data_IF_452249217938
#
_entry.id   IF_452249217938
#
_cell.length_a   1.000
_cell.length_b   1.000
_cell.length_c   1.000
_cell.angle_alpha   90.00
_cell.angle_beta   90.00
_cell.angle_gamma   90.00
#
_symmetry.space_group_name_H-M   'P 1'
#
loop_
_entity.id
_entity.type
_entity.pdbx_description
1 polymer ?
#
# COMPACT_ATOMS: atom_id res chain seq x y z
N UNK A 1 12.49 -14.11 -25.35
CA UNK A 1 10.70 -14.05 -25.21
C UNK A 1 10.86 -15.58 -25.18
N UNK A 2 10.61 -15.83 -24.28
CA UNK A 2 9.85 -17.37 -23.68
C UNK A 2 8.32 -17.49 -23.65
N UNK A 3 8.43 -18.53 -24.46
CA UNK A 3 6.90 -18.41 -24.88
C UNK A 3 6.74 -19.32 -23.28
N UNK A 4 5.35 -18.73 -22.73
CA UNK A 4 4.74 -19.73 -21.64
C UNK A 4 3.77 -20.69 -21.96
N UNK A 5 3.86 -22.03 -21.51
CA UNK A 5 2.89 -22.73 -21.72
C UNK A 5 1.16 -22.14 -21.63
N UNK A 6 0.47 -22.61 -22.30
CA UNK A 6 -0.84 -22.52 -22.19
C UNK A 6 -1.48 -22.65 -20.81
N UNK A 7 -1.24 -23.24 -19.68
CA UNK A 7 -1.78 -23.50 -18.26
C UNK A 7 -0.92 -22.48 -17.91
N UNK A 8 0.07 -22.38 -18.13
CA UNK A 8 1.25 -21.20 -17.17
C UNK A 8 0.70 -19.46 -17.31
N UNK A 9 0.46 -19.55 -18.79
CA UNK A 9 -0.37 -18.25 -18.71
C UNK A 9 -1.86 -18.13 -18.28
N UNK A 10 -2.67 -19.03 -18.21
CA UNK A 10 -4.04 -18.86 -17.77
C UNK A 10 -3.46 -18.40 -15.99
N UNK A 11 -2.63 -18.98 -15.41
CA UNK A 11 -2.29 -19.21 -13.95
C UNK A 11 -1.64 -17.94 -14.05
N UNK A 12 -0.90 -17.45 -14.69
CA UNK A 12 -0.61 -15.66 -14.56
C UNK A 12 -1.89 -14.94 -14.68
N UNK A 13 -2.40 -15.19 -16.01
CA UNK A 13 -3.33 -14.21 -16.16
C UNK A 13 -4.28 -14.03 -14.65
N UNK A 14 -4.99 -15.17 -14.39
CA UNK A 14 -5.76 -14.89 -13.27
C UNK A 14 -5.17 -13.81 -11.62
N UNK A 15 -3.59 -14.82 -11.40
CA UNK A 15 -3.22 -14.37 -10.32
C UNK A 15 -2.29 -12.59 -10.67
N UNK A 16 -2.61 -11.98 -12.08
CA UNK A 16 -2.24 -10.58 -12.19
C UNK A 16 -3.49 -10.17 -12.32
N UNK A 17 -4.84 -10.41 -12.31
CA UNK A 17 -5.93 -10.36 -12.30
C UNK A 17 -6.92 -10.08 -10.90
N UNK A 18 -6.01 -10.63 -10.33
CA UNK A 18 -6.33 -10.57 -8.33
C UNK A 18 -5.49 -9.85 -8.01
N UNK A 19 -4.44 -9.54 -8.28
CA UNK A 19 -3.08 -8.60 -7.79
C UNK A 19 -3.92 -7.05 -8.10
N UNK A 20 -4.13 -7.22 -9.29
CA UNK A 20 -4.75 -5.92 -10.11
C UNK A 20 -6.11 -5.24 -9.07
N UNK A 21 -7.05 -6.22 -9.01
CA UNK A 21 -8.05 -6.08 -8.25
C UNK A 21 -7.74 -5.44 -6.71
N UNK A 22 -6.79 -6.27 -6.11
CA UNK A 22 -6.58 -6.07 -4.73
C UNK A 22 -5.86 -4.61 -4.78
N UNK A 23 -4.98 -4.55 -5.80
CA UNK A 23 -4.67 -3.03 -5.57
C UNK A 23 -5.25 -1.69 -5.80
N UNK A 24 -5.96 -2.10 -6.54
CA UNK A 24 -7.30 -1.19 -6.86
C UNK A 24 -7.80 -0.79 -5.84
N UNK A 25 -8.54 -1.75 -5.24
CA UNK A 25 -9.10 -1.68 -4.10
C UNK A 25 -8.27 -1.29 -2.39
N UNK A 26 -7.19 -1.13 -2.26
CA UNK A 26 -6.14 -0.37 -1.44
C UNK A 26 -6.18 0.69 -1.92
N UNK A 27 -5.54 1.10 -2.89
CA UNK A 27 -5.71 2.53 -3.49
C UNK A 27 -7.50 3.31 -3.39
N UNK A 28 -8.42 2.66 -3.52
CA UNK A 28 -9.65 3.61 -3.16
C UNK A 28 -9.63 3.50 -1.80
N UNK A 29 -8.85 2.72 -1.05
CA UNK A 29 -9.58 2.57 0.45
C UNK A 29 -8.43 3.92 0.78
N UNK A 30 -7.44 4.12 0.50
CA UNK A 30 -6.35 5.37 0.63
C UNK A 30 -6.83 6.29 0.21
N UNK A 31 -7.68 6.46 -0.76
CA UNK A 31 -7.95 7.57 -1.07
C UNK A 31 -9.42 8.31 -0.42
N UNK A 32 -10.25 7.47 -0.06
CA UNK A 32 -11.40 7.56 0.92
C UNK A 32 -10.88 7.60 2.44
N UNK A 33 -9.39 6.81 2.88
CA UNK A 33 -8.83 7.49 4.36
C UNK A 33 -8.42 8.88 4.32
N UNK A 34 -7.80 9.34 3.19
CA UNK A 34 -7.28 10.53 2.97
C UNK A 34 -8.29 11.72 2.96
N UNK A 35 -8.76 11.31 2.12
CA UNK A 35 -9.99 12.33 2.07
C UNK A 35 -11.10 12.78 3.65
N UNK A 36 -11.34 11.73 4.41
CA UNK A 36 -11.91 11.45 5.58
C UNK A 36 -11.09 12.20 6.37
N UNK A 37 -10.27 12.52 6.68
CA UNK A 37 -8.50 12.52 7.48
C UNK A 37 -8.57 14.26 6.84
N UNK A 38 -8.82 14.85 6.14
CA UNK A 38 -8.18 16.34 5.72
C UNK A 38 -8.85 17.32 6.69
N UNK A 39 -10.17 16.91 7.08
CA UNK A 39 -10.27 18.16 7.74
C UNK A 39 -9.90 18.44 9.12
N UNK A 40 -9.41 17.37 10.01
CA UNK A 40 -9.08 16.99 11.10
C UNK A 40 -7.36 17.09 11.41
N UNK A 41 -6.40 16.50 9.74
CA UNK A 41 -5.03 16.99 10.01
C UNK A 41 -4.44 18.30 10.10
N UNK A 42 -3.19 18.16 10.94
CA UNK A 42 -2.78 18.96 11.64
C UNK A 42 -1.91 20.00 10.74
N UNK A 43 -2.31 21.29 10.66
CA UNK A 43 -1.73 22.03 9.33
C UNK A 43 -2.21 22.28 8.54
N UNK A 44 -1.55 23.20 7.73
CA UNK A 44 -2.24 23.09 6.50
C UNK A 44 -1.30 22.40 5.42
N UNK A 45 0.24 22.04 5.61
CA UNK A 45 1.05 21.28 4.79
C UNK A 45 -0.04 19.83 4.51
N UNK A 46 -0.08 19.12 5.95
CA UNK A 46 -0.77 18.01 6.21
C UNK A 46 -2.09 18.13 5.46
N UNK A 47 -2.76 18.97 5.57
CA UNK A 47 -3.92 19.16 4.39
C UNK A 47 -3.81 18.96 3.11
N UNK A 48 -3.01 19.90 2.46
CA UNK A 48 -2.62 20.18 1.08
C UNK A 48 -2.07 18.59 1.02
N UNK A 49 -1.24 17.98 1.38
CA UNK A 49 -0.28 16.98 0.77
C UNK A 49 -1.97 15.78 0.88
N UNK A 50 -2.71 15.37 1.95
CA UNK A 50 -3.75 14.85 1.77
C UNK A 50 -4.60 14.86 0.65
N UNK A 51 -4.99 16.14 0.37
CA UNK A 51 -5.46 16.37 -1.07
C UNK A 51 -5.10 16.42 -2.13
N UNK A 52 -3.82 16.54 -2.38
CA UNK A 52 -3.03 16.32 -3.67
C UNK A 52 -3.08 14.43 -3.40
N UNK A 53 -3.18 13.36 -2.28
CA UNK A 53 -2.87 12.18 -2.66
C UNK A 53 -4.37 11.82 -3.30
N UNK A 54 -5.57 12.40 -2.54
CA UNK A 54 -6.40 11.61 -3.18
C UNK A 54 -7.34 12.09 -4.59
N UNK A 55 -6.20 13.29 -4.87
CA UNK A 55 -6.49 13.23 -6.58
C UNK A 55 -5.47 12.62 -7.33
N UNK A 56 -4.17 11.77 -6.86
CA UNK A 56 -3.36 10.87 -7.17
C UNK A 56 -3.50 9.44 -7.18
N UNK A 57 -4.61 8.92 -6.21
CA UNK A 57 -4.59 7.75 -5.83
C UNK A 57 -6.65 7.67 -6.47
N UNK A 58 -7.41 8.83 -7.07
CA UNK A 58 -8.10 9.17 -7.77
C UNK A 58 -7.56 8.84 -9.31
N UNK A 59 -6.44 9.17 -9.43
CA UNK A 59 -5.81 8.99 -11.02
C UNK A 59 -5.16 7.61 -10.91
N UNK A 60 -4.64 6.64 -9.95
CA UNK A 60 -4.56 5.42 -9.99
C UNK A 60 -5.73 4.69 -10.09
N UNK A 61 -6.56 4.68 -9.42
CA UNK A 61 -7.70 3.63 -9.75
C UNK A 61 -8.58 3.91 -10.74
N UNK A 62 -8.28 4.82 -11.77
CA UNK A 62 -8.77 5.39 -12.78
C UNK A 62 -7.66 4.65 -14.02
N UNK A 63 -6.42 4.86 -14.41
CA UNK A 63 -5.49 3.68 -14.99
C UNK A 63 -6.14 1.90 -14.26
N UNK A 64 -5.58 1.74 -13.33
CA UNK A 64 -6.26 0.38 -13.14
C UNK A 64 -7.43 -0.43 -13.87
N UNK A 65 -8.09 0.46 -13.46
CA UNK A 65 -9.62 0.12 -14.00
C UNK A 65 -10.17 -0.13 -15.59
N UNK A 66 -9.03 1.22 -16.15
CA UNK A 66 -9.19 0.90 -17.82
C UNK A 66 -8.36 -0.14 -17.94
N UNK A 67 -7.15 -0.50 -17.36
CA UNK A 67 -6.27 -1.59 -17.82
C UNK A 67 -6.94 -2.84 -17.43
N UNK A 68 -7.57 -2.93 -16.54
CA UNK A 68 -7.95 -4.39 -15.92
C UNK A 68 -8.99 -4.81 -17.01
N UNK A 69 -9.92 -3.64 -17.87
CA UNK A 69 -11.21 -4.22 -18.84
C UNK A 69 -10.32 -4.54 -20.02
N UNK A 70 -8.62 -4.27 -20.18
CA UNK A 70 -7.76 -4.18 -21.55
C UNK A 70 -7.22 -5.65 -21.15
N UNK A 71 -6.79 -5.88 -20.09
CA UNK A 71 -6.28 -7.12 -19.39
C UNK A 71 -7.36 -8.28 -19.41
N UNK A 72 -8.93 -8.10 -19.83
CA UNK A 72 -9.47 -9.10 -19.59
C UNK A 72 -9.83 -9.81 -18.17
N UNK A 73 -9.96 -8.73 -17.08
CA UNK A 73 -9.96 -10.01 -15.90
C UNK A 73 -11.60 -9.41 -14.98
N UNK A 74 -11.83 -10.57 -14.07
CA UNK A 74 -12.74 -10.54 -13.69
C UNK A 74 -12.78 -9.38 -12.29
N UNK A 75 -13.54 -8.50 -12.33
CA UNK A 75 -13.56 -7.33 -11.30
C UNK A 75 -14.15 -7.27 -9.77
N UNK A 76 -14.51 -8.51 -9.72
CA UNK A 76 -15.28 -9.06 -7.96
C UNK A 76 -14.51 -8.28 -7.45
N UNK A 77 -15.18 -7.63 -6.43
CA UNK A 77 -13.94 -6.89 -5.50
C UNK A 77 -13.47 -8.50 -4.70
N UNK A 78 -12.06 -8.22 -4.28
CA UNK A 78 -11.67 -9.46 -3.54
C UNK A 78 -11.52 -9.05 -1.97
N UNK A 79 -11.36 -7.98 -1.23
CA UNK A 79 -11.73 -7.28 -0.03
C UNK A 79 -13.26 -6.67 0.08
N UNK A 80 -14.39 -7.07 0.97
CA UNK A 80 -15.83 -7.48 0.91
C UNK A 80 -15.85 -5.58 1.29
N UNK A 81 -16.91 -5.21 0.43
CA UNK A 81 -17.40 -3.72 1.38
C UNK A 81 -17.45 -3.61 3.01
N UNK A 82 -18.19 -4.63 3.35
CA UNK A 82 -17.89 -3.97 4.93
C UNK A 82 -16.80 -4.36 5.74
N UNK A 83 -15.86 -5.32 4.96
CA UNK A 83 -14.06 -5.46 5.59
C UNK A 83 -13.56 -3.94 5.66
N UNK A 84 -13.65 -3.65 4.43
CA UNK A 84 -13.21 -1.99 3.98
C UNK A 84 -13.83 -0.84 5.05
N UNK A 85 -15.53 -1.05 5.15
CA UNK A 85 -15.67 0.19 6.02
C UNK A 85 -15.19 -0.16 7.37
N UNK A 86 -15.35 -1.49 8.02
CA UNK A 86 -14.32 -1.50 8.98
C UNK A 86 -12.83 -1.08 9.47
N UNK A 87 -12.06 -1.13 8.37
CA UNK A 87 -11.20 -0.44 7.84
C UNK A 87 -10.97 1.29 8.01
N UNK A 88 -12.00 1.81 7.17
CA UNK A 88 -12.42 2.75 7.36
C UNK A 88 -12.48 3.74 8.48
N UNK A 89 -13.35 2.85 9.30
CA UNK A 89 -13.66 3.40 10.58
C UNK A 89 -12.50 3.41 11.41
N UNK A 90 -11.65 2.23 11.63
CA UNK A 90 -10.48 2.28 12.69
C UNK A 90 -9.41 3.33 12.26
N UNK A 91 -9.47 3.08 10.59
CA UNK A 91 -8.29 4.45 10.30
C UNK A 91 -8.95 5.83 10.95
N UNK A 92 -10.24 6.34 10.98
CA UNK A 92 -10.90 7.54 11.42
C UNK A 92 -10.57 7.82 12.81
N UNK A 93 -10.47 6.66 13.29
CA UNK A 93 -10.44 6.78 15.02
C UNK A 93 -9.07 6.85 15.33
N UNK A 94 -7.93 6.80 14.42
CA UNK A 94 -6.35 6.64 15.04
C UNK A 94 -5.86 8.09 14.83
N UNK A 95 -5.19 8.05 15.80
CA UNK A 95 -4.28 9.43 15.97
C UNK A 95 -3.48 9.94 15.12
N UNK A 96 -3.19 11.03 14.99
CA UNK A 96 -2.08 11.13 13.80
C UNK A 96 -0.98 10.44 13.65
N UNK A 97 0.18 9.78 14.68
CA UNK A 97 1.17 9.14 14.72
C UNK A 97 0.62 7.80 14.29
N UNK A 98 -0.16 7.75 14.93
CA UNK A 98 -0.84 6.31 14.65
C UNK A 98 -1.11 6.44 13.29
N UNK A 99 -2.22 7.31 12.42
CA UNK A 99 -2.46 7.19 11.35
C UNK A 99 -1.36 7.31 10.06
N UNK A 100 -0.68 8.04 10.79
CA UNK A 100 0.73 7.75 9.63
C UNK A 100 1.78 6.67 9.64
N UNK A 101 1.82 6.10 10.46
CA UNK A 101 1.94 4.63 10.83
C UNK A 101 1.40 4.02 10.06
N UNK A 102 0.05 3.71 10.22
CA UNK A 102 -0.24 2.59 9.14
C UNK A 102 -0.47 2.64 8.17
N UNK A 103 -0.53 4.17 7.57
CA UNK A 103 -1.13 4.27 6.06
C UNK A 103 0.23 4.29 5.66
N UNK A 104 1.26 5.15 5.98
CA UNK A 104 2.84 5.36 5.08
C UNK A 104 3.86 4.51 5.10
N UNK A 105 3.77 3.77 6.45
CA UNK A 105 4.55 2.62 6.84
C UNK A 105 4.64 1.29 5.84
N UNK A 106 3.15 1.34 6.28
CA UNK A 106 2.96 -0.29 5.98
C UNK A 106 2.20 -0.22 4.62
N UNK A 107 0.81 0.92 4.18
CA UNK A 107 -0.02 0.42 2.81
C UNK A 107 0.94 1.06 1.91
N UNK A 108 1.72 2.14 1.78
CA UNK A 108 2.10 2.96 1.23
C UNK A 108 3.56 2.34 1.10
N UNK A 109 4.11 2.30 2.20
CA UNK A 109 5.80 2.01 2.24
C UNK A 109 5.93 0.75 1.64
N UNK A 110 5.64 -0.29 2.68
CA UNK A 110 5.85 -1.70 2.32
C UNK A 110 4.53 -2.13 0.86
N UNK A 111 3.14 -1.81 1.32
CA UNK A 111 2.93 -2.30 -0.37
C UNK A 111 2.99 -1.87 -1.73
N UNK A 112 3.88 -0.84 -1.82
CA UNK A 112 4.25 -0.28 -2.99
C UNK A 112 5.94 -0.93 -3.31
N UNK A 113 6.88 -1.19 -2.11
CA UNK A 113 7.39 -2.10 -2.20
C UNK A 113 7.28 -3.58 -3.28
N UNK A 114 6.36 -4.11 -2.98
CA UNK A 114 5.52 -5.40 -2.94
C UNK A 114 5.23 -5.16 -4.60
N UNK A 115 4.54 -4.23 -5.18
CA UNK A 115 4.13 -4.34 -6.33
C UNK A 115 5.79 -3.51 -7.08
N UNK A 116 6.32 -3.40 -6.91
CA UNK A 116 7.31 -2.80 -7.76
C UNK A 116 8.34 -4.11 -7.41
N UNK A 117 8.25 -5.13 -7.14
CA UNK A 117 9.15 -6.52 -7.22
C UNK A 117 8.16 -7.44 -8.08
N UNK A 118 7.04 -6.96 -8.41
CA UNK A 118 6.17 -7.62 -9.18
C UNK A 118 6.31 -6.77 -10.40
N UNK A 119 6.50 -5.65 -10.96
CA UNK A 119 6.61 -4.92 -12.16
C UNK A 119 7.63 -5.42 -13.14
N UNK A 120 8.82 -6.36 -12.91
CA UNK A 120 9.62 -6.76 -13.88
C UNK A 120 9.57 -8.15 -14.40
N UNK A 121 8.49 -8.54 -13.58
CA UNK A 121 7.91 -9.92 -13.88
C UNK A 121 6.68 -9.81 -14.92
N UNK A 122 6.09 -8.66 -14.77
CA UNK A 122 4.89 -8.29 -15.59
C UNK A 122 4.91 -8.04 -17.21
N UNK A 123 3.91 -8.55 -18.10
CA UNK A 123 3.40 -8.26 -19.28
C UNK A 123 3.40 -6.54 -19.66
N UNK A 124 3.89 -6.28 -20.46
CA UNK A 124 4.57 -4.44 -20.99
C UNK A 124 3.23 -3.62 -20.45
N UNK A 125 1.86 -4.01 -20.94
CA UNK A 125 1.30 -3.17 -20.68
C UNK A 125 0.53 -3.40 -19.09
N UNK A 126 0.93 -3.87 -18.19
CA UNK A 126 0.64 -3.96 -16.94
C UNK A 126 2.00 -3.16 -16.23
N UNK A 127 2.88 -3.12 -16.43
CA UNK A 127 4.21 -2.51 -16.35
C UNK A 127 3.65 -0.93 -16.47
N UNK A 128 3.03 -0.84 -17.76
CA UNK A 128 2.80 0.74 -18.17
C UNK A 128 1.83 1.44 -17.58
N UNK A 129 0.88 0.21 -16.66
CA UNK A 129 -0.20 1.03 -16.02
C UNK A 129 0.28 1.09 -14.60
N UNK A 130 0.89 0.77 -14.30
CA UNK A 130 1.86 0.52 -13.05
C UNK A 130 2.57 1.96 -13.17
N UNK A 131 3.21 2.36 -14.02
CA UNK A 131 3.90 3.21 -13.72
C UNK A 131 4.21 4.31 -13.21
N UNK A 132 2.49 4.86 -13.30
CA UNK A 132 2.44 6.60 -12.89
C UNK A 132 2.06 6.48 -11.38
N UNK A 133 1.17 5.30 -10.63
CA UNK A 133 0.78 4.61 -9.35
C UNK A 133 1.95 4.86 -8.52
N UNK A 134 3.07 4.16 -9.16
CA UNK A 134 4.40 3.67 -8.63
C UNK A 134 5.35 5.03 -8.59
N UNK A 135 5.03 5.96 -8.90
CA UNK A 135 5.85 7.27 -9.23
C UNK A 135 5.29 8.06 -8.17
N UNK A 136 3.69 7.97 -8.49
CA UNK A 136 3.34 8.50 -7.23
C UNK A 136 3.78 8.30 -5.64
N UNK A 137 3.97 6.93 -5.60
CA UNK A 137 3.81 6.41 -4.00
C UNK A 137 5.20 6.97 -3.25
N UNK A 138 6.28 7.04 -4.03
CA UNK A 138 7.59 7.59 -3.54
C UNK A 138 7.16 9.30 -3.01
N UNK A 139 6.55 9.89 -3.54
CA UNK A 139 6.56 11.21 -2.99
C UNK A 139 5.52 11.16 -2.38
N UNK A 140 4.50 10.30 -2.06
CA UNK A 140 3.26 9.74 -1.11
C UNK A 140 4.58 9.02 0.79
N UNK A 141 5.32 8.21 0.40
CA UNK A 141 5.94 7.89 1.85
C UNK A 141 6.69 8.54 2.00
N UNK A 142 7.15 9.77 0.93
CA UNK A 142 8.44 11.00 1.43
C UNK A 142 7.41 11.93 2.14
N UNK A 143 6.74 12.12 1.90
CA UNK A 143 5.21 13.60 2.67
C UNK A 143 5.35 12.18 3.95
N UNK A 144 4.36 11.18 3.61
CA UNK A 144 4.17 10.34 4.72
C UNK A 144 5.44 10.13 6.21
N UNK A 145 6.25 9.75 5.89
CA UNK A 145 7.53 9.92 6.37
C UNK A 145 8.03 11.15 7.33
N UNK A 146 8.19 12.64 6.32
CA UNK A 146 8.39 13.53 6.65
C UNK A 146 7.47 14.06 8.07
N UNK A 147 6.18 13.93 7.49
CA UNK A 147 4.96 14.60 8.62
C UNK A 147 4.78 13.54 10.24
N UNK A 148 5.46 12.32 9.60
CA UNK A 148 5.85 11.07 10.73
C UNK A 148 6.22 11.59 11.79
N UNK A 149 8.07 12.12 11.12
CA UNK A 149 9.12 12.97 11.84
C UNK A 149 8.75 14.21 12.84
N UNK A 150 8.15 14.71 11.91
CA UNK A 150 7.72 16.18 12.28
C UNK A 150 6.53 15.92 13.59
N UNK A 151 5.53 15.15 13.35
CA UNK A 151 5.12 14.54 14.39
C UNK A 151 5.78 14.48 15.93
N UNK A 152 6.34 13.10 15.66
CA UNK A 152 6.94 12.53 16.92
C UNK A 152 8.11 13.53 17.35
N UNK A 153 8.70 14.36 16.58
CA UNK A 153 9.65 15.89 17.40
C UNK A 153 8.82 16.67 17.86
N UNK A 154 7.32 16.48 18.14
CA UNK A 154 7.00 17.72 18.52
C UNK A 154 5.99 17.04 20.02
N UNK A 155 6.31 15.62 20.15
CA UNK A 155 5.88 15.00 21.77
C UNK A 155 7.17 15.19 22.21
N UNK A 156 6.52 15.03 23.72
CA UNK A 156 7.87 15.11 25.11
C UNK A 156 8.60 14.06 24.83
N UNK A 157 9.81 13.68 25.27
CA UNK A 157 10.78 12.84 24.85
C UNK A 157 10.37 11.76 25.16
N UNK A 158 9.91 11.44 26.70
CA UNK A 158 9.48 10.53 26.95
C UNK A 158 8.43 9.29 26.17
N UNK A 159 7.76 10.80 25.97
CA UNK A 159 6.20 9.86 25.05
C UNK A 159 6.89 9.08 23.76
N UNK A 160 7.74 10.71 23.02
CA UNK A 160 8.52 10.18 21.54
C UNK A 160 9.38 8.93 21.55
N UNK A 161 9.94 8.91 22.66
CA UNK A 161 10.82 7.53 22.91
C UNK A 161 9.67 6.02 22.76
N UNK A 162 8.64 6.08 24.01
CA UNK A 162 7.57 5.29 23.98
C UNK A 162 6.89 4.93 22.30
N UNK A 163 6.95 6.17 22.25
CA UNK A 163 5.85 5.96 20.16
C UNK A 163 7.12 5.37 19.36
N UNK A 164 8.36 5.58 19.34
CA UNK A 164 8.98 4.89 18.72
C UNK A 164 9.56 3.31 18.43
N UNK A 165 9.68 3.07 19.92
CA UNK A 165 9.68 1.80 20.33
C UNK A 165 8.36 1.40 20.19
N UNK A 166 7.03 1.08 19.76
CA UNK A 166 5.28 0.69 19.59
C UNK A 166 5.68 0.36 17.95
N UNK A 167 6.16 1.22 17.59
CA UNK A 167 5.90 1.50 15.89
C UNK A 167 6.25 0.22 14.98
N UNK A 168 7.11 -0.39 15.39
CA UNK A 168 7.80 -2.09 15.13
C UNK A 168 6.29 -3.09 15.37
N UNK A 169 6.05 -3.09 16.36
CA UNK A 169 4.93 -3.74 16.84
C UNK A 169 3.40 -3.84 16.18
N UNK A 170 3.22 -2.04 15.77
CA UNK A 170 1.80 -1.80 15.73
C UNK A 170 1.61 -1.87 13.42
N UNK A 171 3.26 -1.97 13.01
CA UNK A 171 3.56 -2.34 11.71
C UNK A 171 3.15 -4.08 11.70
N UNK A 172 4.06 -4.59 12.66
CA UNK A 172 3.33 -6.21 12.07
C UNK A 172 1.60 -6.30 12.73
N UNK A 173 1.47 -6.07 13.68
CA UNK A 173 0.00 -5.96 13.76
C UNK A 173 -0.97 -5.90 12.89
N UNK A 174 -1.03 -4.48 12.50
CA UNK A 174 -1.55 -4.22 10.80
C UNK A 174 -1.29 -5.42 9.63
N UNK A 175 -0.21 -5.56 9.52
CA UNK A 175 0.21 -6.62 8.51
C UNK A 175 -0.53 -8.14 8.74
N UNK A 176 -0.58 -8.24 10.18
CA UNK A 176 -1.48 -9.82 10.80
C UNK A 176 -2.81 -9.40 10.07
N UNK A 177 -3.56 -8.10 10.33
CA UNK A 177 -5.09 -8.05 10.15
C UNK A 177 -5.43 -7.90 8.43
N UNK A 178 -4.31 -7.47 7.94
CA UNK A 178 -4.13 -8.22 6.26
C UNK A 178 -4.03 -9.70 6.04
N UNK A 179 -3.54 -10.26 6.66
CA UNK A 179 -2.88 -11.66 6.64
C UNK A 179 -4.71 -12.45 6.98
N UNK A 180 -5.44 -11.90 7.95
CA UNK A 180 -6.72 -12.54 8.50
C UNK A 180 -8.00 -12.30 7.19
N UNK A 181 -7.74 -11.32 6.27
CA UNK A 181 -9.00 -11.16 5.27
C UNK A 181 -8.74 -12.94 4.33
N UNK A 182 -7.50 -13.52 4.88
CA UNK A 182 -7.94 -15.33 3.88
C UNK A 182 -7.94 -15.14 2.60
N UNK A 183 -6.81 -14.00 1.95
CA UNK A 183 -6.59 -14.07 0.49
C UNK A 183 -5.41 -14.80 0.38
N UNK A 184 -5.24 -15.85 -0.95
CA UNK A 184 -4.08 -16.03 -1.34
C UNK A 184 -2.92 -15.58 -2.34
N UNK A 185 -2.93 -14.47 -1.14
CA UNK A 185 -2.01 -12.87 -2.08
C UNK A 185 -0.48 -13.94 -1.98
N UNK A 186 0.12 -14.37 -1.45
CA UNK A 186 1.56 -15.60 -2.01
C UNK A 186 1.56 -16.04 -2.78
N UNK A 187 0.11 -16.85 -2.95
CA UNK A 187 0.35 -17.83 -4.08
C UNK A 187 0.06 -17.19 -5.39
N UNK A 188 -0.71 -15.52 -5.82
CA UNK A 188 -1.01 -15.11 -6.68
C UNK A 188 0.73 -14.49 -6.93
N UNK A 189 1.46 -14.04 -6.05
CA UNK A 189 2.54 -13.59 -5.95
C UNK A 189 3.48 -14.66 -6.57
N UNK A 190 3.71 -15.80 -6.25
CA UNK A 190 4.09 -17.29 -6.99
C UNK A 190 4.09 -17.32 -8.49
N UNK A 191 2.76 -17.27 -8.58
CA UNK A 191 1.96 -17.39 -9.59
C UNK A 191 2.13 -16.37 -10.93
N UNK A 192 2.44 -14.86 -10.13
CA UNK A 192 3.00 -14.20 -11.71
C UNK A 192 5.45 -14.31 -11.84
N UNK A 193 5.28 -15.36 -10.91
CA UNK A 193 7.19 -15.40 -10.68
C UNK A 193 7.75 -14.58 -9.71
N UNK A 194 7.02 -14.37 -9.10
CA UNK A 194 7.86 -14.00 -7.65
C UNK A 194 8.52 -15.07 -6.60
N UNK A 195 9.71 -14.44 -6.07
CA UNK A 195 10.09 -16.26 -5.01
C UNK A 195 9.22 -15.46 -3.56
N UNK A 196 7.90 -15.74 -2.90
CA UNK A 196 7.38 -15.69 -2.23
C UNK A 196 8.01 -15.25 -0.44
N UNK A 197 9.68 -16.35 -0.34
CA UNK A 197 10.34 -15.88 0.62
C UNK A 197 11.39 -14.66 0.18
N UNK A 198 11.61 -14.25 -0.74
CA UNK A 198 12.61 -13.46 -0.95
C UNK A 198 11.89 -11.84 -1.02
N UNK A 199 10.76 -11.90 -1.88
CA UNK A 199 9.63 -11.02 -1.39
C UNK A 199 9.25 -10.69 0.48
N UNK A 200 9.39 -11.88 1.52
CA UNK A 200 8.82 -11.65 2.25
C UNK A 200 10.46 -10.92 3.31
N UNK A 201 11.74 -11.30 2.76
CA UNK A 201 12.49 -10.96 3.43
C UNK A 201 13.01 -9.15 2.86
N UNK A 202 12.71 -8.87 1.41
CA UNK A 202 12.96 -7.43 0.86
C UNK A 202 12.17 -5.93 1.62
N UNK A 203 10.48 -7.09 1.95
CA UNK A 203 9.87 -6.15 2.94
C UNK A 203 10.17 -6.11 4.22
N UNK A 204 11.25 -7.23 5.13
CA UNK A 204 11.33 -6.70 6.17
C UNK A 204 12.21 -5.98 5.92
N UNK A 205 13.45 -5.96 4.94
CA UNK A 205 14.48 -5.15 4.94
C UNK A 205 13.97 -3.59 4.86
N UNK A 206 13.03 -3.44 3.71
CA UNK A 206 12.32 -2.02 3.65
C UNK A 206 12.09 -1.48 5.14
N UNK A 207 11.31 -2.05 5.55
CA UNK A 207 10.58 -1.95 6.96
C UNK A 207 11.62 -1.28 7.75
N UNK A 208 13.05 -2.33 8.31
CA UNK A 208 14.18 -1.91 9.09
C UNK A 208 14.25 -0.68 8.77
N UNK A 209 15.10 -0.61 7.38
CA UNK A 209 15.36 0.89 6.88
C UNK A 209 14.56 1.84 7.04
N UNK A 210 13.46 1.31 6.95
CA UNK A 210 12.16 2.91 7.56
C UNK A 210 12.42 2.97 8.67
N UNK A 211 12.45 2.33 9.58
CA UNK A 211 12.41 2.19 11.37
C UNK A 211 13.40 3.44 11.33
N UNK A 212 15.43 2.73 10.83
CA UNK A 212 16.67 3.54 10.93
C UNK A 212 16.52 5.16 10.55
N UNK A 213 15.26 5.00 9.63
CA UNK A 213 15.46 6.51 9.13
C UNK A 213 14.75 7.58 9.78
N UNK A 214 13.55 6.76 10.75
CA UNK A 214 12.72 7.49 11.55
C UNK A 214 13.65 8.05 12.88
N UNK A 215 14.33 6.87 13.31
CA UNK A 215 15.37 7.25 14.66
C UNK A 215 16.32 8.13 14.55
N UNK A 216 16.71 8.09 12.98
CA UNK A 216 17.65 9.57 12.89
C UNK A 216 17.24 11.13 13.08
#
# INVERSE_FOLDING_TARGET
MMQLQPVENARYHRAMGNLLVLYTQVDQFIMEACAARIASAPGDEARLGLAKQVGDERRHVSIQKRWMREFGVETTPLISAQALDRLKQAFAELDWVDYLTDLYLVIEALGSQAVEEVVPLTDPGTRESLRVPLQDELDHVEFGLSQLRQALAALPPAEREARLQAIPGRIEALAGHFGELGLPVRDWFADVGCDPEALVSILHQRRDALLERLAA
#
